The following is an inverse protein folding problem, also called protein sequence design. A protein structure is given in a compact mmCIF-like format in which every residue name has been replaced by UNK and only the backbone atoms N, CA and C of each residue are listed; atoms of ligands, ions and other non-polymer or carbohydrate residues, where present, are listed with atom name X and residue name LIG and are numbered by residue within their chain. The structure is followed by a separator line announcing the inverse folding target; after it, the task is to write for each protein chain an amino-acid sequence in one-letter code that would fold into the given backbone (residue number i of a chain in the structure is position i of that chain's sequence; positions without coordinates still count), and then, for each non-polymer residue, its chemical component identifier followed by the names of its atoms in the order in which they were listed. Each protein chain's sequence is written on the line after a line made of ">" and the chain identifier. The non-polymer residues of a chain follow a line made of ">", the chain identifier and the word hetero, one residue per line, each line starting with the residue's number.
data_IF_598383199579
#
_entry.id   IF_598383199579
#
_cell.length_a   1.000
_cell.length_b   1.000
_cell.length_c   1.000
_cell.angle_alpha   90.00
_cell.angle_beta   90.00
_cell.angle_gamma   90.00
#
_symmetry.space_group_name_H-M   'P 1'
#
loop_
_entity.id
_entity.type
_entity.pdbx_description
1 polymer ?
#
# COMPACT_ATOMS: atom_id res chain seq x y z
N UNK A 1 37.59 23.18 -12.21
CA UNK A 1 36.63 22.32 -11.54
C UNK A 1 36.77 21.34 -11.34
N UNK A 2 36.14 20.56 -9.99
CA UNK A 2 36.00 19.69 -9.78
C UNK A 2 34.71 18.88 -10.26
N UNK A 3 34.77 17.42 -10.81
CA UNK A 3 33.86 16.78 -10.96
C UNK A 3 33.53 15.69 -9.78
N UNK A 4 32.79 15.57 -9.14
CA UNK A 4 32.55 13.76 -8.31
C UNK A 4 31.43 13.02 -8.90
N UNK A 5 31.61 12.16 -8.55
CA UNK A 5 30.49 10.93 -9.11
C UNK A 5 30.22 9.47 -8.11
N UNK A 6 29.62 9.96 -7.48
CA UNK A 6 28.81 9.05 -6.73
C UNK A 6 28.69 7.71 -7.32
N UNK A 7 29.54 6.58 -7.46
CA UNK A 7 29.28 5.00 -8.18
C UNK A 7 27.64 4.32 -7.55
N UNK A 8 27.05 5.13 -6.71
CA UNK A 8 25.55 4.45 -6.34
C UNK A 8 24.54 5.33 -6.88
N UNK A 9 22.99 4.29 -6.99
CA UNK A 9 22.25 4.43 -7.84
C UNK A 9 21.61 5.40 -6.22
N UNK A 10 21.28 6.77 -6.80
CA UNK A 10 20.23 7.47 -6.17
C UNK A 10 18.80 7.25 -6.30
N UNK A 11 18.40 6.52 -5.48
CA UNK A 11 16.95 5.80 -5.42
C UNK A 11 16.70 5.46 -3.87
N UNK A 12 15.41 5.72 -3.28
CA UNK A 12 14.77 5.63 -2.55
C UNK A 12 14.42 4.46 -1.97
N UNK A 13 14.79 3.60 -2.38
CA UNK A 13 15.08 2.13 -1.64
C UNK A 13 16.99 2.04 -1.33
N UNK A 14 17.74 2.77 -1.75
CA UNK A 14 19.13 2.39 -1.11
C UNK A 14 19.14 3.33 -0.25
N UNK A 15 19.98 3.51 0.39
CA UNK A 15 20.84 4.30 1.96
C UNK A 15 20.93 5.46 1.25
N UNK A 16 20.53 6.54 2.16
CA UNK A 16 20.73 8.08 1.43
C UNK A 16 21.64 8.29 1.31
N UNK A 17 22.39 8.87 0.41
CA UNK A 17 23.92 9.47 0.10
C UNK A 17 23.63 10.62 -0.27
N UNK A 18 22.80 11.16 -0.73
CA UNK A 18 22.45 12.48 -1.47
C UNK A 18 21.99 13.18 -0.56
N UNK A 19 23.31 14.35 -0.31
CA UNK A 19 22.13 15.70 1.08
C UNK A 19 21.04 16.51 0.46
N UNK A 20 21.60 16.75 -0.83
CA UNK A 20 20.02 17.30 -1.66
C UNK A 20 18.73 17.04 -1.22
N UNK A 21 18.45 15.55 -0.59
CA UNK A 21 17.05 15.25 0.01
C UNK A 21 16.88 15.50 1.43
N UNK A 22 17.62 15.97 1.55
CA UNK A 22 17.55 16.42 3.45
C UNK A 22 17.04 17.48 3.48
N UNK A 23 15.32 17.25 3.71
CA UNK A 23 14.26 18.12 3.87
C UNK A 23 14.09 18.93 6.08
N UNK A 24 14.97 18.18 7.12
CA UNK A 24 14.45 18.43 8.00
C UNK A 24 16.49 17.68 8.41
N UNK A 25 16.76 18.47 9.35
CA UNK A 25 18.11 18.19 10.05
C UNK A 25 17.63 16.88 11.01
N UNK A 26 18.76 15.64 10.51
CA UNK A 26 18.77 14.24 10.93
C UNK A 26 18.64 14.05 12.67
N UNK A 27 19.02 14.71 13.26
CA UNK A 27 19.27 14.65 15.14
C UNK A 27 18.02 15.41 15.70
N UNK A 28 16.53 16.17 14.48
CA UNK A 28 15.67 16.38 14.93
C UNK A 28 14.95 15.24 15.83
N UNK A 29 14.10 15.05 16.92
CA UNK A 29 13.23 14.29 17.03
C UNK A 29 12.10 14.16 16.44
N UNK A 30 11.69 12.67 15.72
CA UNK A 30 10.38 12.54 15.24
C UNK A 30 9.27 12.79 15.68
N UNK A 31 8.18 13.74 15.84
CA UNK A 31 6.92 14.05 16.54
C UNK A 31 6.44 13.16 15.59
N UNK A 32 6.29 11.86 16.12
CA UNK A 32 5.62 10.85 15.83
C UNK A 32 3.83 10.52 17.03
N UNK A 33 2.67 12.09 17.07
CA UNK A 33 1.82 11.69 18.29
C UNK A 33 0.70 11.27 17.91
N UNK A 34 1.01 10.54 16.87
CA UNK A 34 -0.47 9.57 16.11
C UNK A 34 -0.08 7.84 16.18
N UNK A 35 0.94 7.48 16.82
CA UNK A 35 0.76 6.07 16.67
C UNK A 35 0.60 5.38 17.84
N UNK A 36 -0.45 4.83 18.37
CA UNK A 36 -0.79 3.93 19.12
C UNK A 36 -1.08 2.60 18.33
N UNK A 37 -0.04 2.02 19.40
CA UNK A 37 0.59 0.55 18.64
C UNK A 37 -1.27 -0.66 18.72
N UNK A 38 -1.68 -0.22 19.55
CA UNK A 38 -3.01 -1.02 19.68
C UNK A 38 -2.54 -2.39 19.65
N UNK A 39 -1.49 -3.32 20.05
CA UNK A 39 -1.33 -4.27 20.31
C UNK A 39 -2.52 -5.43 20.49
N UNK A 40 -3.47 -5.14 21.56
CA UNK A 40 -4.20 -5.83 21.97
C UNK A 40 -5.31 -6.41 20.98
N UNK A 41 -6.19 -5.01 20.51
CA UNK A 41 -6.67 -5.10 19.46
C UNK A 41 -6.45 -5.79 18.02
N UNK A 42 -5.20 -5.50 17.39
CA UNK A 42 -4.45 -5.74 16.76
C UNK A 42 -4.38 -7.67 16.76
N UNK A 43 -4.30 -7.98 17.77
CA UNK A 43 -4.42 -9.84 17.98
C UNK A 43 -5.68 -9.90 18.05
N UNK A 44 -7.16 -9.03 18.32
CA UNK A 44 -8.28 -9.67 18.27
C UNK A 44 -8.55 -9.57 16.63
N UNK A 45 -8.36 -8.55 16.29
CA UNK A 45 -8.62 -8.88 14.87
C UNK A 45 -7.67 -9.52 14.31
N UNK A 46 -6.50 -10.14 14.26
CA UNK A 46 -6.35 -11.55 13.49
C UNK A 46 -6.98 -12.30 13.62
N UNK A 47 -7.48 -13.00 14.76
CA UNK A 47 -8.48 -13.92 14.93
C UNK A 47 -9.92 -14.20 14.28
N UNK A 48 -10.19 -12.85 13.47
CA UNK A 48 -11.39 -12.82 12.95
C UNK A 48 -11.28 -12.81 10.88
N UNK A 49 -9.82 -13.19 10.96
CA UNK A 49 -9.54 -13.16 9.56
C UNK A 49 -9.63 -14.92 9.41
N UNK A 50 -10.13 -14.76 8.10
CA UNK A 50 -10.79 -16.23 8.17
C UNK A 50 -11.13 -16.74 6.30
N UNK A 51 -10.59 -15.83 5.62
CA UNK A 51 -10.58 -15.72 3.89
C UNK A 51 -9.50 -16.90 3.41
N UNK A 52 -9.49 -18.34 4.06
CA UNK A 52 -8.03 -18.73 3.80
C UNK A 52 -8.29 -19.48 2.37
N UNK A 53 -9.43 -19.70 1.99
CA UNK A 53 -10.00 -20.64 1.20
C UNK A 53 -9.66 -19.71 -0.06
N UNK A 54 -10.21 -18.39 0.08
CA UNK A 54 -9.83 -17.75 -1.32
C UNK A 54 -8.39 -17.23 -1.43
N UNK A 55 -7.77 -17.21 -0.60
CA UNK A 55 -6.24 -16.89 -0.74
C UNK A 55 -5.67 -18.13 -1.17
N UNK A 56 -5.77 -19.20 -0.87
CA UNK A 56 -5.39 -20.66 -1.33
C UNK A 56 -5.88 -20.69 -3.18
N UNK A 57 -6.27 -19.98 -3.41
CA UNK A 57 -6.73 -20.01 -4.84
C UNK A 57 -5.93 -19.34 -5.66
N UNK A 58 -4.84 -17.94 -5.10
CA UNK A 58 -4.09 -17.75 -5.75
C UNK A 58 -3.21 -18.33 -6.21
N UNK A 59 -2.12 -17.79 -7.39
CA UNK A 59 -1.41 -18.55 -7.84
C UNK A 59 0.11 -18.21 -7.27
N UNK A 60 1.03 -19.76 -7.05
CA UNK A 60 2.06 -19.07 -6.81
C UNK A 60 3.40 -18.48 -7.57
N UNK A 61 3.27 -18.70 -8.84
CA UNK A 61 3.81 -18.08 -10.19
C UNK A 61 3.08 -17.20 -10.88
N UNK A 62 3.85 -16.41 -11.16
CA UNK A 62 3.68 -15.45 -12.42
C UNK A 62 2.49 -16.02 -13.57
N UNK A 63 1.56 -15.80 -13.88
CA UNK A 63 0.37 -16.11 -14.90
C UNK A 63 0.62 -15.14 -15.77
N UNK A 64 -0.04 -13.49 -15.32
CA UNK A 64 0.03 -12.27 -16.42
C UNK A 64 0.57 -11.43 -15.72
N UNK A 65 1.34 -10.35 -16.03
CA UNK A 65 1.54 -8.79 -15.62
C UNK A 65 0.24 -8.52 -14.84
N UNK A 66 -0.88 -8.57 -14.97
CA UNK A 66 -2.40 -7.83 -14.03
C UNK A 66 -2.66 -8.99 -13.23
N UNK A 67 -2.02 -9.98 -12.92
CA UNK A 67 -2.96 -11.00 -12.23
C UNK A 67 -1.65 -11.18 -10.82
N UNK A 68 -2.33 -11.25 -9.70
CA UNK A 68 -1.44 -11.59 -8.49
C UNK A 68 -0.91 -12.69 -8.64
N UNK A 69 0.10 -12.89 -7.59
CA UNK A 69 1.10 -14.18 -7.70
C UNK A 69 1.77 -13.76 -6.01
N UNK A 70 2.03 -14.95 -5.66
CA UNK A 70 2.66 -15.22 -4.50
C UNK A 70 4.38 -14.89 -4.36
N UNK A 71 4.96 -15.75 -5.28
CA UNK A 71 6.68 -15.54 -5.18
C UNK A 71 6.83 -14.29 -6.69
N UNK A 72 6.55 -13.09 -5.80
CA UNK A 72 6.61 -12.15 -6.44
C UNK A 72 8.07 -11.18 -6.11
N UNK A 73 8.68 -11.72 -5.55
CA UNK A 73 9.76 -10.73 -4.55
C UNK A 73 9.53 -9.55 -3.84
N UNK A 74 8.23 -8.98 -3.87
CA UNK A 74 7.71 -8.03 -3.27
C UNK A 74 6.80 -8.11 -2.34
N UNK A 75 5.78 -8.70 -2.74
CA UNK A 75 4.23 -8.57 -1.89
C UNK A 75 4.01 -10.17 -1.55
N UNK A 76 4.80 -10.78 -0.98
CA UNK A 76 4.32 -12.58 -0.86
C UNK A 76 3.60 -13.00 0.39
N UNK A 77 3.80 -13.86 0.71
CA UNK A 77 3.25 -14.57 1.96
C UNK A 77 3.09 -14.21 3.08
N UNK A 78 2.26 -13.99 3.75
CA UNK A 78 1.87 -12.97 5.41
C UNK A 78 1.31 -11.51 4.37
N UNK A 79 2.59 -10.98 4.20
CA UNK A 79 2.06 -9.41 4.08
C UNK A 79 0.82 -9.15 2.62
N UNK A 80 0.21 -9.81 1.80
CA UNK A 80 -0.77 -10.19 0.68
C UNK A 80 -1.76 -10.56 1.34
N UNK A 81 -1.81 -12.22 2.36
CA UNK A 81 -2.71 -12.31 3.26
C UNK A 81 -3.52 -11.34 4.10
N UNK A 82 -2.71 -10.72 4.67
CA UNK A 82 -3.27 -9.54 5.77
C UNK A 82 -3.72 -8.87 5.29
N UNK A 83 -3.29 -8.40 4.01
CA UNK A 83 -3.74 -6.81 3.13
C UNK A 83 -5.00 -7.03 3.03
N UNK A 84 -5.14 -8.81 1.95
CA UNK A 84 -6.61 -9.62 1.55
C UNK A 84 -7.58 -9.34 2.98
N UNK A 85 -7.54 -9.35 3.76
CA UNK A 85 -8.13 -9.86 4.73
C UNK A 85 -8.62 -8.86 5.57
N UNK A 86 -7.75 -7.79 5.74
CA UNK A 86 -7.71 -6.20 6.22
C UNK A 86 -9.19 -5.56 5.48
N UNK A 87 -8.67 -5.74 4.03
CA UNK A 87 -9.77 -5.61 2.87
C UNK A 87 -10.76 -5.71 2.91
N UNK A 88 -11.39 -7.54 2.92
CA UNK A 88 -12.51 -8.29 3.21
C UNK A 88 -13.03 -8.13 4.48
N UNK A 89 -12.06 -7.92 5.52
CA UNK A 89 -13.18 -7.53 6.59
C UNK A 89 -13.39 -6.03 7.23
N UNK A 90 -12.59 -5.06 6.54
CA UNK A 90 -13.26 -3.76 6.82
C UNK A 90 -14.25 -3.33 6.03
N UNK A 91 -14.12 -3.40 4.61
CA UNK A 91 -14.96 -3.22 3.53
C UNK A 91 -14.92 -1.48 3.00
N UNK A 92 -13.63 -1.20 3.22
CA UNK A 92 -13.20 0.55 3.09
C UNK A 92 -14.00 0.74 2.44
N UNK A 93 -14.40 2.12 2.26
CA UNK A 93 -14.91 2.60 1.02
C UNK A 93 -13.87 3.06 -0.28
N UNK A 94 -12.85 3.40 0.86
CA UNK A 94 -11.55 4.34 -0.29
C UNK A 94 -10.18 3.43 0.67
N UNK A 95 -9.02 3.62 -0.33
CA UNK A 95 -8.05 2.86 -0.23
C UNK A 95 -6.68 3.54 -0.94
N UNK A 96 -6.24 4.70 -0.24
CA UNK A 96 -5.02 5.17 -0.62
C UNK A 96 -3.52 4.33 -0.30
N UNK A 97 -3.29 4.02 -1.23
CA UNK A 97 -1.73 3.27 -1.77
C UNK A 97 -0.86 3.73 -1.74
N UNK A 98 0.15 4.23 -1.12
CA UNK A 98 1.48 4.48 -1.29
C UNK A 98 2.54 3.77 -1.56
N UNK A 99 2.91 3.78 -2.94
CA UNK A 99 3.65 2.71 -3.77
C UNK A 99 2.69 1.99 -4.53
N UNK A 100 2.73 1.49 -5.33
CA UNK A 100 1.98 0.76 -6.65
C UNK A 100 2.86 -0.85 -7.35
N UNK A 101 1.87 -2.09 -7.09
CA UNK A 101 2.54 -3.11 -7.64
C UNK A 101 1.78 -4.31 -7.20
N UNK A 102 2.25 -5.63 -7.09
CA UNK A 102 1.62 -6.70 -6.55
C UNK A 102 0.73 -6.58 -5.04
N UNK A 103 0.64 -5.47 -4.58
CA UNK A 103 -0.14 -5.06 -3.22
C UNK A 103 -1.44 -4.59 -3.96
N UNK A 104 -1.36 -3.99 -5.09
CA UNK A 104 -2.44 -3.14 -5.52
C UNK A 104 -3.44 -3.82 -6.27
N UNK A 105 -2.61 -5.19 -6.90
CA UNK A 105 -3.82 -6.64 -7.47
C UNK A 105 -3.88 -7.10 -6.17
N UNK A 106 -3.26 -7.10 -4.97
CA UNK A 106 -4.08 -8.06 -4.19
C UNK A 106 -5.47 -6.98 -3.33
N UNK A 107 -5.41 -6.00 -3.01
CA UNK A 107 -6.54 -4.59 -2.70
C UNK A 107 -7.21 -5.21 -4.10
N UNK A 108 -7.03 -5.35 -5.35
CA UNK A 108 -8.19 -5.42 -6.05
C UNK A 108 -9.08 -6.65 -5.99
N UNK A 109 -7.66 -7.77 -5.89
CA UNK A 109 -8.94 -9.11 -5.67
C UNK A 109 -9.54 -8.74 -4.46
N UNK A 110 -9.23 -8.34 -3.60
CA UNK A 110 -10.04 -8.43 -1.98
C UNK A 110 -11.71 -7.19 -2.40
N UNK A 111 -11.60 -6.31 -3.11
CA UNK A 111 -12.21 -5.86 -3.05
C UNK A 111 -12.90 -6.33 -4.15
N UNK A 112 -13.30 -6.80 -5.65
CA UNK A 112 -14.11 -7.92 -6.19
C UNK A 112 -14.64 -8.82 -5.45
N UNK A 113 -13.86 -9.43 -4.59
CA UNK A 113 -14.88 -10.56 -3.57
C UNK A 113 -15.04 -9.98 -2.86
N UNK A 114 -14.96 -8.76 -2.26
CA UNK A 114 -16.36 -7.65 -1.98
C UNK A 114 -17.48 -7.19 -2.72
N UNK A 115 -16.98 -7.19 -3.56
CA UNK A 115 -17.90 -6.47 -4.64
C UNK A 115 -19.11 -7.52 -5.32
N UNK A 116 -18.90 -9.13 -5.16
CA UNK A 116 -19.66 -10.40 -5.56
C UNK A 116 -20.53 -10.58 -4.28
N UNK A 117 -19.92 -10.38 -2.84
CA UNK A 117 -20.23 -10.72 -2.03
C UNK A 117 -21.55 -9.42 -1.85
N UNK A 118 -21.65 -8.59 -2.39
CA UNK A 118 -22.29 -7.38 -2.17
C UNK A 118 -22.47 -6.42 -3.39
N UNK A 119 -23.32 -6.63 -4.53
CA UNK A 119 -23.38 -5.89 -5.24
C UNK A 119 -23.04 -4.23 -5.17
N UNK A 120 -23.64 -3.58 -3.97
CA UNK A 120 -23.46 -2.49 -3.81
C UNK A 120 -22.35 -1.56 -3.11
N UNK A 121 -21.54 -2.86 -2.93
CA UNK A 121 -20.50 -2.44 -2.09
C UNK A 121 -19.13 -1.46 -3.18
N UNK A 122 -18.87 -0.74 -3.18
CA UNK A 122 -18.03 0.26 -4.06
C UNK A 122 -16.97 0.45 -3.09
N UNK A 123 -15.41 0.83 -3.61
CA UNK A 123 -14.08 0.90 -2.77
C UNK A 123 -13.09 1.80 -3.91
N UNK A 124 -13.04 2.79 -3.61
CA UNK A 124 -11.75 3.89 -4.72
C UNK A 124 -10.74 3.40 -4.25
N UNK A 125 -10.08 2.71 -4.66
CA UNK A 125 -8.30 2.61 -4.40
C UNK A 125 -6.99 3.24 -5.48
N UNK A 126 -6.98 4.50 -4.80
CA UNK A 126 -5.75 5.55 -5.35
C UNK A 126 -4.19 5.18 -4.78
N UNK A 127 -3.54 4.99 -6.32
CA UNK A 127 -2.05 4.38 -5.96
C UNK A 127 -1.60 5.81 -5.73
N UNK A 128 -0.18 6.12 -5.04
CA UNK A 128 0.67 7.50 -5.48
C UNK A 128 2.18 6.64 -5.73
N UNK A 129 2.34 6.37 -7.04
CA UNK A 129 3.42 6.03 -7.22
C UNK A 129 4.66 6.94 -8.30
N UNK A 130 5.59 7.69 -8.07
CA UNK A 130 6.40 7.90 -8.87
C UNK A 130 7.16 7.44 -9.81
N UNK A 131 7.24 6.13 -9.46
CA UNK A 131 8.20 5.89 -10.71
C UNK A 131 7.52 3.94 -11.04
N UNK A 132 6.20 4.07 -11.95
CA UNK A 132 5.12 3.34 -12.25
C UNK A 132 5.72 2.17 -12.98
N UNK A 133 5.57 1.14 -12.92
CA UNK A 133 5.48 -0.35 -14.20
C UNK A 133 4.66 0.22 -15.21
N UNK A 134 5.06 0.33 -16.37
CA UNK A 134 4.21 0.17 -17.59
C UNK A 134 2.44 -0.26 -17.70
N UNK A 135 2.46 -1.89 -16.83
CA UNK A 135 1.49 -2.35 -16.63
C UNK A 135 0.69 -1.56 -15.56
N UNK A 136 0.59 -1.06 -14.85
CA UNK A 136 -0.12 -0.23 -13.65
C UNK A 136 -1.19 0.87 -14.58
N UNK A 137 -0.76 1.31 -15.81
CA UNK A 137 -1.48 1.91 -16.52
C UNK A 137 -2.83 1.04 -17.13
N UNK A 138 -2.87 -0.24 -17.18
CA UNK A 138 -3.86 -1.06 -17.74
C UNK A 138 -4.97 -1.68 -16.26
N UNK A 139 -4.12 -1.45 -15.16
CA UNK A 139 -5.30 -1.07 -13.58
C UNK A 139 -6.41 0.12 -14.10
N UNK A 140 -7.54 -0.25 -13.73
CA UNK A 140 -8.29 0.81 -13.89
C UNK A 140 -8.72 1.52 -12.81
N UNK A 141 -7.24 1.98 -12.05
CA UNK A 141 -7.28 2.61 -10.68
C UNK A 141 -6.60 4.09 -11.16
N UNK A 142 -7.35 4.83 -9.80
CA UNK A 142 -6.50 6.54 -10.03
C UNK A 142 -5.02 6.18 -9.61
N UNK A 143 -4.08 7.05 -10.38
CA UNK A 143 -2.59 6.75 -10.45
C UNK A 143 -2.07 8.65 -10.23
N UNK A 144 -1.29 8.88 -8.95
CA UNK A 144 -0.96 9.80 -8.80
C UNK A 144 0.61 10.00 -8.82
N UNK A 145 0.97 10.29 -9.89
CA UNK A 145 2.69 9.83 -10.00
C UNK A 145 3.72 11.59 -9.47
N UNK A 146 3.52 11.03 -8.36
CA UNK A 146 4.25 12.21 -7.49
C UNK A 146 4.73 11.74 -5.99
N UNK A 147 5.65 11.56 -5.47
CA UNK A 147 6.22 11.34 -4.34
C UNK A 147 5.23 12.28 -3.61
N UNK A 148 4.77 10.99 -2.30
CA UNK A 148 3.74 11.21 -1.52
C UNK A 148 4.00 12.52 -0.48
N UNK A 149 5.38 12.86 0.18
CA UNK A 149 5.88 13.65 0.65
C UNK A 149 5.47 15.17 0.01
N UNK A 150 5.16 15.17 -1.63
CA UNK A 150 4.73 16.52 -2.08
C UNK A 150 3.31 16.35 -2.81
N UNK A 151 2.45 15.27 -2.38
CA UNK A 151 0.61 15.45 -2.58
C UNK A 151 0.55 16.39 -1.44
N UNK A 152 -1.22 16.96 -2.09
CA UNK A 152 -1.38 17.69 -0.94
C UNK A 152 -2.05 16.61 0.17
N UNK A 153 -1.84 16.82 1.10
CA UNK A 153 -2.57 16.37 2.65
C UNK A 153 -4.05 16.19 2.51
N UNK A 154 -4.90 17.29 1.52
CA UNK A 154 -6.05 16.76 1.31
C UNK A 154 -6.70 15.41 0.89
N UNK A 155 -5.93 15.19 0.08
CA UNK A 155 -6.40 13.61 -0.57
C UNK A 155 -6.88 12.57 0.51
N UNK A 156 -5.71 12.72 1.91
CA UNK A 156 -6.18 11.86 3.05
C UNK A 156 -7.57 12.35 3.57
N UNK A 157 -8.48 13.48 3.80
CA UNK A 157 -9.65 13.76 4.27
C UNK A 157 -10.79 12.82 3.40
N UNK A 158 -10.19 12.22 2.09
CA UNK A 158 -11.27 11.16 1.30
C UNK A 158 -11.41 10.12 2.02
N UNK A 159 -10.32 9.01 3.07
CA UNK A 159 -10.26 8.56 4.42
C UNK A 159 -11.43 8.84 4.90
N UNK A 160 -12.43 8.37 5.11
CA UNK A 160 -13.80 8.31 5.81
C UNK A 160 -13.61 8.06 7.03
N UNK A 161 -14.33 8.63 8.51
CA UNK A 161 -14.13 8.27 9.83
C UNK A 161 -14.74 6.84 9.68
N UNK A 162 -14.01 6.13 9.59
CA UNK A 162 -14.50 4.52 10.28
C UNK A 162 -13.89 4.13 10.91
N UNK A 163 -13.70 3.88 12.50
CA UNK A 163 -12.42 3.76 13.83
C UNK A 163 -12.55 4.87 14.64
N UNK A 164 -13.24 4.66 15.76
CA UNK A 164 -13.00 5.71 16.94
C UNK A 164 -11.87 5.87 17.18
N UNK A 165 -11.28 7.16 16.65
CA UNK A 165 -9.81 7.78 17.09
C UNK A 165 -10.01 7.80 18.37
N UNK A 166 -9.76 6.91 19.30
CA UNK A 166 -9.85 7.22 20.85
C UNK A 166 -8.58 7.93 21.23
N UNK A 167 -8.56 9.64 21.54
CA UNK A 167 -6.90 10.26 21.53
C UNK A 167 -6.48 9.58 23.11
#
# INVERSE_FOLDING_TARGET
>A
MKIGVFPIMDHFYEPMFNPNHLIHPLSEDRLLPGIDLNVAEQLDQLSKFHYNDELSSFPLEKRSETEFYYHNGKFGPGDAEYYYNIVRFYKPGTIIEVGAGNSTLMAINAIRANTQDNPEYSCRQICIEPYERPWLDRLKVPIIRERVEKVDKTIFSELGQKGEFRP
#
